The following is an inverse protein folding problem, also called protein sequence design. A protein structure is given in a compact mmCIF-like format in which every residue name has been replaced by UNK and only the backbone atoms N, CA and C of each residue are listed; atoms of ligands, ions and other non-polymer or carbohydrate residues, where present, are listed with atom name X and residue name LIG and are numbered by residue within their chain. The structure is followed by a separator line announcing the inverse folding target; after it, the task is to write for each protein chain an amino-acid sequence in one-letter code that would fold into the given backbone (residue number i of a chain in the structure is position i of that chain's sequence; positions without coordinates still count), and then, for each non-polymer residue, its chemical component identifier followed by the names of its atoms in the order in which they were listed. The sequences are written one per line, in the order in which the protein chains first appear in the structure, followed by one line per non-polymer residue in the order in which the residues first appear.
data_IF_305137665894
#
_entry.id   IF_305137665894
#
_cell.length_a   1.000
_cell.length_b   1.000
_cell.length_c   1.000
_cell.angle_alpha   90.00
_cell.angle_beta   90.00
_cell.angle_gamma   90.00
#
_symmetry.space_group_name_H-M   'P 1'
#
loop_
_entity.id
_entity.type
_entity.pdbx_description
1 polymer ?
#
# COMPACT_ATOMS: atom_id res chain seq x y z
N UNK A 1 -8.13 -8.77 13.15
CA UNK A 1 -7.70 -9.64 12.32
C UNK A 1 -5.66 -9.15 11.55
N UNK A 2 -4.47 -8.92 12.34
CA UNK A 2 -3.60 -7.90 12.10
C UNK A 2 -2.13 -8.52 11.32
N UNK A 3 -1.82 -9.86 12.56
CA UNK A 3 0.07 -10.31 12.76
C UNK A 3 -0.23 -10.85 11.52
N UNK A 4 -0.46 -12.22 10.68
CA UNK A 4 0.12 -12.61 9.46
C UNK A 4 0.14 -11.97 8.39
N UNK A 5 -0.99 -11.24 8.31
CA UNK A 5 -0.95 -10.40 6.58
C UNK A 5 0.74 -9.09 7.24
N UNK A 6 0.63 -8.74 8.32
CA UNK A 6 1.86 -7.74 8.65
C UNK A 6 2.70 -8.20 8.26
N UNK A 7 3.09 -9.59 8.82
CA UNK A 7 4.52 -10.55 8.13
C UNK A 7 4.88 -10.78 6.77
N UNK A 8 3.98 -11.08 6.40
CA UNK A 8 4.13 -11.59 4.69
C UNK A 8 4.24 -9.81 3.90
N UNK A 9 3.65 -8.88 4.48
CA UNK A 9 3.84 -7.69 3.93
C UNK A 9 5.51 -7.23 3.68
N UNK A 10 6.01 -7.12 5.44
CA UNK A 10 7.04 -7.37 5.20
C UNK A 10 8.27 -8.01 4.50
N UNK A 11 7.46 -9.38 4.36
CA UNK A 11 8.81 -9.94 3.15
C UNK A 11 8.35 -9.15 1.89
N UNK A 12 7.38 -8.59 1.21
CA UNK A 12 7.06 -8.08 0.21
C UNK A 12 8.19 -6.95 0.08
N UNK A 13 8.19 -5.98 0.97
CA UNK A 13 8.87 -4.84 1.26
C UNK A 13 10.29 -5.27 1.54
N UNK A 14 10.89 -6.14 1.64
CA UNK A 14 12.35 -6.05 1.64
C UNK A 14 12.36 -7.05 -0.11
N UNK A 15 11.59 -7.54 0.10
CA UNK A 15 12.05 -7.85 -1.81
C UNK A 15 12.06 -6.58 -2.73
N UNK A 16 11.10 -5.62 -2.28
CA UNK A 16 10.79 -4.54 -3.40
C UNK A 16 12.11 -3.85 -3.11
N UNK A 17 12.65 -3.49 -1.88
CA UNK A 17 13.76 -2.60 -1.84
C UNK A 17 15.12 -3.34 -2.25
N UNK A 18 15.12 -5.00 -2.35
CA UNK A 18 16.49 -5.71 -2.89
C UNK A 18 16.39 -5.32 -4.25
N UNK A 19 15.11 -5.56 -5.08
CA UNK A 19 14.72 -5.14 -6.31
C UNK A 19 14.98 -4.28 -7.20
N UNK A 20 14.33 -2.51 -6.28
CA UNK A 20 15.24 -1.63 -6.60
C UNK A 20 16.52 -1.64 -6.85
N UNK A 21 17.42 -1.73 -5.92
CA UNK A 21 18.48 -1.63 -5.96
C UNK A 21 19.35 -2.21 -7.22
N UNK A 22 18.76 -3.09 -7.73
CA UNK A 22 19.39 -3.96 -8.93
C UNK A 22 18.57 -3.16 -10.32
N UNK A 23 17.80 -2.53 -10.12
CA UNK A 23 17.24 -2.15 -11.58
C UNK A 23 17.83 -0.57 -12.28
N UNK A 24 18.08 -0.74 -13.15
CA UNK A 24 18.87 0.16 -14.02
C UNK A 24 17.71 1.15 -14.77
N UNK A 25 16.53 0.67 -14.93
CA UNK A 25 15.59 1.22 -15.88
C UNK A 25 14.43 1.68 -15.21
N UNK A 26 14.03 2.62 -15.66
CA UNK A 26 12.05 2.40 -15.41
C UNK A 26 11.63 1.55 -15.27
N UNK A 27 10.78 1.25 -13.53
CA UNK A 27 10.15 0.20 -13.75
C UNK A 27 8.41 0.79 -12.83
N UNK A 28 7.43 -0.10 -12.85
CA UNK A 28 6.53 0.30 -12.19
C UNK A 28 5.91 -1.19 -11.21
N UNK A 29 5.63 -0.65 -10.51
CA UNK A 29 4.80 -1.89 -9.48
C UNK A 29 3.25 -1.78 -9.22
N UNK A 30 2.94 -2.67 -9.79
CA UNK A 30 1.10 -3.00 -9.06
C UNK A 30 0.44 -3.39 -8.55
N UNK A 31 -0.69 -3.89 -8.16
CA UNK A 31 -1.31 -4.47 -7.50
C UNK A 31 -2.07 -4.31 -6.18
N UNK A 32 -2.80 -5.42 -5.74
CA UNK A 32 -3.58 -5.36 -4.42
C UNK A 32 -2.40 -5.72 -3.63
N UNK A 33 -1.97 -4.81 -2.69
CA UNK A 33 -0.90 -4.30 -1.26
C UNK A 33 -1.13 -4.85 -0.44
N UNK A 34 -1.88 -4.87 -0.04
CA UNK A 34 -3.16 -5.12 0.89
C UNK A 34 -2.86 -4.08 2.62
N UNK A 35 -2.67 -2.99 1.98
CA UNK A 35 -2.11 -2.04 2.92
C UNK A 35 -2.54 -0.22 2.69
N UNK A 36 -2.71 0.43 3.32
CA UNK A 36 -3.14 1.95 2.79
C UNK A 36 -1.68 3.02 3.34
N UNK A 37 -1.84 3.77 2.26
CA UNK A 37 -0.84 4.57 2.12
C UNK A 37 -0.82 5.74 2.98
N UNK A 38 -1.67 6.38 2.97
CA UNK A 38 -2.50 7.29 3.97
C UNK A 38 -3.58 7.02 5.25
N UNK A 39 -3.38 7.59 5.69
CA UNK A 39 -4.57 7.97 6.81
C UNK A 39 -5.93 7.85 6.53
N UNK A 40 -6.37 8.91 5.53
CA UNK A 40 -7.11 8.91 4.79
C UNK A 40 -7.69 8.43 3.51
N UNK A 41 -6.82 7.29 3.68
CA UNK A 41 -7.13 5.94 2.39
C UNK A 41 -7.80 5.44 2.99
N UNK A 42 -8.41 4.95 4.09
CA UNK A 42 -9.51 4.31 4.58
C UNK A 42 -11.37 5.06 5.08
N UNK A 43 -11.70 5.36 4.91
CA UNK A 43 -13.31 5.23 5.51
C UNK A 43 -13.97 4.59 6.56
N UNK A 44 -14.95 4.53 7.50
CA UNK A 44 -14.93 4.00 8.15
C UNK A 44 -14.29 3.16 8.99
N UNK A 45 -14.95 2.01 9.84
CA UNK A 45 -13.83 0.93 10.98
C UNK A 45 -13.28 1.90 11.78
N UNK A 46 -12.07 1.26 12.27
CA UNK A 46 -10.98 1.99 13.12
C UNK A 46 -9.83 2.86 12.37
N UNK A 47 -9.69 3.90 13.07
CA UNK A 47 -8.78 4.86 12.40
C UNK A 47 -7.34 3.97 11.95
N UNK A 48 -6.84 4.82 10.87
CA UNK A 48 -5.69 3.99 10.54
C UNK A 48 -4.89 4.42 11.21
N UNK A 49 -3.99 4.03 11.93
CA UNK A 49 -2.44 4.30 12.53
C UNK A 49 -1.68 4.41 11.59
N UNK A 50 -0.59 5.59 12.14
CA UNK A 50 1.20 6.17 11.64
C UNK A 50 1.69 4.53 11.17
N UNK A 51 1.54 3.43 12.59
CA UNK A 51 2.44 2.50 12.24
C UNK A 51 1.77 1.27 11.49
N UNK A 52 0.59 1.48 10.97
CA UNK A 52 -0.05 0.81 9.99
C UNK A 52 0.82 1.31 8.42
N UNK A 53 0.97 2.56 8.54
CA UNK A 53 1.23 3.25 6.77
C UNK A 53 2.80 3.52 6.55
N UNK A 54 3.43 3.30 8.42
CA UNK A 54 4.60 3.73 7.77
C UNK A 54 5.61 2.94 7.12
N UNK A 55 5.69 1.52 7.97
CA UNK A 55 6.26 0.58 7.19
C UNK A 55 6.14 0.13 5.40
N UNK A 56 5.14 0.78 5.09
CA UNK A 56 4.67 0.45 3.96
C UNK A 56 5.50 2.10 2.90
N UNK A 57 5.56 3.29 3.84
CA UNK A 57 6.02 4.65 3.18
C UNK A 57 7.66 4.32 3.25
N UNK A 58 7.96 3.85 4.16
CA UNK A 58 9.79 3.67 4.58
C UNK A 58 9.84 2.39 3.22
N UNK A 59 9.12 1.92 2.71
CA UNK A 59 9.38 0.92 1.81
C UNK A 59 9.99 1.87 0.62
N UNK A 60 8.46 2.80 -0.17
CA UNK A 60 8.85 2.97 -0.76
C UNK A 60 9.46 4.25 -1.45
N UNK A 61 10.05 4.73 -0.15
CA UNK A 61 11.26 5.95 0.06
C UNK A 61 12.06 5.09 -0.43
N UNK A 62 12.61 3.76 0.16
CA UNK A 62 13.71 3.31 0.28
C UNK A 62 14.13 3.02 -1.55
N UNK A 63 12.67 2.29 -2.00
CA UNK A 63 12.44 1.86 -3.61
C UNK A 63 12.54 3.38 -4.41
N UNK A 64 13.03 4.56 -4.22
CA UNK A 64 12.53 5.70 -5.24
C UNK A 64 11.29 6.19 -5.65
N UNK A 65 10.14 4.90 -5.53
CA UNK A 65 8.73 4.81 -5.80
C UNK A 65 8.14 5.83 -5.76
N UNK A 66 7.00 6.86 -5.82
CA UNK A 66 6.28 7.32 -6.25
C UNK A 66 5.00 6.96 -6.53
N UNK A 67 3.59 7.35 -6.15
CA UNK A 67 1.88 6.84 -6.41
C UNK A 67 1.90 7.27 -7.73
N UNK A 68 1.72 6.52 -8.77
CA UNK A 68 1.14 6.95 -9.84
C UNK A 68 -0.59 7.49 -9.63
N UNK A 69 -0.99 8.08 -10.00
CA UNK A 69 -1.81 8.77 -9.67
C UNK A 69 -3.38 8.52 -10.22
N UNK A 70 -4.20 7.91 -9.90
CA UNK A 70 -5.72 7.09 -10.65
C UNK A 70 -6.80 8.32 -10.46
N UNK A 71 -7.56 8.39 -11.29
CA UNK A 71 -8.83 8.69 -11.81
C UNK A 71 -9.83 7.82 -11.33
N UNK A 72 -10.81 8.60 -10.96
CA UNK A 72 -12.18 7.68 -10.53
C UNK A 72 -12.17 7.18 -9.58
N UNK A 73 -12.75 5.49 -9.12
CA UNK A 73 -13.21 5.44 -8.05
C UNK A 73 -11.73 5.26 -7.17
N UNK A 74 -11.58 6.40 -5.76
CA UNK A 74 -10.44 6.32 -4.74
C UNK A 74 -10.52 5.15 -4.46
N UNK A 75 -11.34 4.23 -3.20
CA UNK A 75 -11.23 3.32 -2.85
C UNK A 75 -11.44 1.83 -3.68
N UNK A 76 -10.76 1.22 -3.12
CA UNK A 76 -10.75 -0.61 -4.22
C UNK A 76 -10.82 -1.24 -3.90
N UNK A 77 -11.46 -1.53 -2.33
CA UNK A 77 -11.68 -2.41 -1.70
C UNK A 77 -13.11 -1.89 -0.72
N UNK A 78 -13.83 -2.53 -0.67
CA UNK A 78 -15.02 -2.33 0.87
C UNK A 78 -14.97 -3.86 1.47
N UNK A 79 -16.01 -4.32 2.48
CA UNK A 79 -16.13 -5.28 3.67
C UNK A 79 -18.00 -5.43 3.25
N UNK A 80 -18.40 -4.90 2.50
CA UNK A 80 -19.43 -5.18 1.97
C UNK A 80 -20.99 -5.37 2.66
N UNK A 81 -20.46 -4.46 4.39
CA UNK A 81 -21.58 -4.86 5.83
C UNK A 81 -22.47 -3.45 4.98
N UNK A 82 -23.21 -3.13 6.35
CA UNK A 82 -24.19 -1.85 6.44
C UNK A 82 -23.62 -0.93 6.89
N UNK A 83 -22.59 -0.66 7.65
CA UNK A 83 -21.04 -0.32 8.29
C UNK A 83 -20.53 -0.30 7.47
N UNK A 84 -19.97 0.34 6.29
CA UNK A 84 -19.13 0.11 5.29
C UNK A 84 -18.22 0.32 5.64
N UNK A 85 -16.94 -0.44 5.43
CA UNK A 85 -15.50 0.30 5.63
C UNK A 85 -14.98 0.53 3.93
N UNK A 86 -14.33 1.30 3.65
CA UNK A 86 -13.87 1.39 1.90
C UNK A 86 -12.17 1.95 2.57
N UNK A 87 -11.79 1.17 1.84
CA UNK A 87 -10.05 1.05 1.52
C UNK A 87 -9.54 1.02 0.81
N UNK A 88 -8.55 2.46 0.00
CA UNK A 88 -7.38 1.92 -0.90
C UNK A 88 -6.30 1.17 -0.49
N UNK A 89 -6.37 0.00 -1.29
CA UNK A 89 -5.37 -0.75 -0.74
C UNK A 89 -4.39 -1.49 -2.36
N UNK A 90 -5.13 -1.19 -3.43
CA UNK A 90 -4.31 -1.59 -4.89
C UNK A 90 -3.53 -0.33 -5.17
N UNK A 91 -2.06 -0.57 -5.45
CA UNK A 91 -1.44 0.76 -5.72
C UNK A 91 -0.79 0.40 -7.14
N UNK A 92 -0.56 1.70 -7.91
CA UNK A 92 0.35 1.85 -9.50
C UNK A 92 1.44 2.55 -8.55
N UNK A 93 3.00 2.35 -8.22
CA UNK A 93 4.00 2.89 -7.75
C UNK A 93 4.74 3.28 -9.37
N UNK A 94 5.34 4.03 -9.51
CA UNK A 94 6.80 4.39 -10.48
C UNK A 94 7.91 4.70 -9.68
N UNK A 95 9.03 4.44 -10.74
CA UNK A 95 10.75 5.21 -10.35
C UNK A 95 11.57 4.52 -11.40
#
# INVERSE_FOLDING_TARGET
MPSTLRRIRKSLWEYLVRRSGSCQLPWITLGDFNNVLHTEDRIGGMPVTLVEVCDFQVCLDQCGLAELKSSGCKYTWSDNQVHRIFSKIDWAMVG
#
